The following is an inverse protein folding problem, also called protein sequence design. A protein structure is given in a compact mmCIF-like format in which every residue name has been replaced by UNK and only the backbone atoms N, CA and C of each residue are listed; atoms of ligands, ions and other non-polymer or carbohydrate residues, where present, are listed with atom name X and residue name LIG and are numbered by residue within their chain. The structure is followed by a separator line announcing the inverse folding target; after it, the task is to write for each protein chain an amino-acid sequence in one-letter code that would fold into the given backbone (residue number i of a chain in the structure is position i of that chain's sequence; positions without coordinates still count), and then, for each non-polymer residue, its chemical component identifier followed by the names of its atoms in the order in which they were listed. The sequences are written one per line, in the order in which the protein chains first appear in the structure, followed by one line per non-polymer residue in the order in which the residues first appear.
data_IF_269280533995
#
_entry.id   IF_269280533995
#
_cell.length_a   1.000
_cell.length_b   1.000
_cell.length_c   1.000
_cell.angle_alpha   90.00
_cell.angle_beta   90.00
_cell.angle_gamma   90.00
#
_symmetry.space_group_name_H-M   'P 1'
#
loop_
_entity.id
_entity.type
_entity.pdbx_description
1 polymer ?
#
# COMPACT_ATOMS: atom_id res chain seq x y z
N UNK A 1 9.52 -6.85 -3.52
CA UNK A 1 8.37 -6.20 -3.74
C UNK A 1 8.09 -5.54 -2.30
N UNK A 2 7.45 -4.35 -2.38
CA UNK A 2 6.87 -3.76 -0.74
C UNK A 2 5.59 -3.37 -0.50
N UNK A 3 4.88 -3.23 0.11
CA UNK A 3 3.58 -2.90 0.12
C UNK A 3 3.60 -1.68 0.89
N UNK A 4 2.90 -0.48 0.51
CA UNK A 4 2.94 0.74 1.63
C UNK A 4 1.30 0.61 1.45
N UNK A 5 0.82 0.22 2.49
CA UNK A 5 -0.95 1.03 3.13
C UNK A 5 -0.33 2.33 3.57
N UNK A 6 -1.41 3.21 3.45
CA UNK A 6 -1.34 4.71 3.57
C UNK A 6 -3.11 4.61 3.83
N UNK A 7 -3.80 4.93 5.06
CA UNK A 7 -4.73 5.32 6.06
C UNK A 7 -5.01 6.74 6.14
N UNK A 8 -6.02 7.28 5.67
CA UNK A 8 -6.38 8.81 5.51
C UNK A 8 -7.56 9.09 6.74
N UNK A 9 -7.83 9.63 7.22
CA UNK A 9 -8.70 9.83 8.15
C UNK A 9 -9.67 11.30 7.76
N UNK A 10 -10.83 11.33 7.43
CA UNK A 10 -11.21 12.96 7.32
C UNK A 10 -11.50 13.70 7.58
N UNK A 11 -11.10 13.46 9.21
CA UNK A 11 -11.37 14.60 9.79
C UNK A 11 -9.89 15.36 10.00
N UNK A 12 -8.78 14.39 9.43
CA UNK A 12 -7.64 14.96 10.20
C UNK A 12 -6.87 15.03 8.74
N UNK A 13 -6.93 14.17 7.66
CA UNK A 13 -6.36 14.19 6.03
C UNK A 13 -7.22 15.78 4.92
N UNK A 14 -8.20 15.65 5.62
CA UNK A 14 -9.04 16.89 4.77
C UNK A 14 -8.83 18.03 5.35
N UNK A 15 -8.02 17.89 5.87
CA UNK A 15 -7.65 19.46 6.62
C UNK A 15 -6.38 20.00 5.43
N UNK A 16 -6.35 21.27 5.13
CA UNK A 16 -5.85 21.49 4.17
C UNK A 16 -4.19 21.49 4.44
N UNK A 17 -3.75 21.88 4.99
CA UNK A 17 -1.91 21.28 5.09
C UNK A 17 -1.75 19.66 5.07
N UNK A 18 -2.81 18.71 5.97
CA UNK A 18 -2.50 17.42 5.50
C UNK A 18 -3.04 16.96 4.45
N UNK A 19 -3.85 17.69 3.35
CA UNK A 19 -4.25 17.16 1.86
C UNK A 19 -3.18 17.70 0.82
N UNK A 20 -2.84 18.78 0.81
CA UNK A 20 -1.54 19.46 0.80
C UNK A 20 -0.01 18.48 0.87
N UNK A 21 0.25 17.80 1.53
CA UNK A 21 0.98 17.04 1.96
C UNK A 21 0.60 15.27 1.42
N UNK A 22 -0.59 15.36 1.32
CA UNK A 22 -0.85 14.27 0.38
C UNK A 22 -0.54 13.81 -1.03
N UNK A 23 -1.15 15.37 -1.16
CA UNK A 23 -1.12 15.41 -2.69
C UNK A 23 0.32 15.32 -3.56
N UNK A 24 1.15 16.32 -2.78
CA UNK A 24 2.31 15.86 -2.55
C UNK A 24 3.14 14.34 -2.99
N UNK A 25 2.95 13.69 -1.98
CA UNK A 25 3.10 12.23 -1.76
C UNK A 25 2.89 11.65 -3.23
N UNK A 26 1.47 11.28 -3.00
CA UNK A 26 1.09 10.81 -4.78
C UNK A 26 1.51 11.48 -6.05
N UNK A 27 1.82 13.01 -5.77
CA UNK A 27 2.45 13.47 -7.06
C UNK A 27 4.01 12.94 -7.29
N UNK A 28 4.81 12.47 -5.91
CA UNK A 28 5.74 12.04 -5.93
C UNK A 28 5.79 10.62 -6.46
N UNK A 29 5.10 9.92 -6.12
CA UNK A 29 5.16 8.28 -6.26
C UNK A 29 4.41 7.86 -7.62
N UNK A 30 3.96 9.15 -8.06
CA UNK A 30 3.15 8.97 -9.64
C UNK A 30 4.78 9.03 -10.45
N UNK A 31 5.67 9.44 -10.40
CA UNK A 31 6.65 9.53 -11.24
C UNK A 31 7.72 8.18 -11.69
N UNK A 32 6.90 7.51 -10.96
CA UNK A 32 7.77 5.99 -10.69
C UNK A 32 7.04 5.49 -11.64
N UNK A 33 7.49 4.40 -12.93
CA UNK A 33 6.30 3.25 -14.01
C UNK A 33 6.42 1.98 -13.27
N UNK A 34 7.22 1.72 -11.88
CA UNK A 34 6.62 0.45 -11.57
C UNK A 34 6.06 0.76 -10.18
N UNK A 35 5.31 1.72 -9.88
CA UNK A 35 4.47 1.84 -8.81
C UNK A 35 3.24 1.70 -9.19
N UNK A 36 2.61 0.48 -8.45
CA UNK A 36 0.74 0.35 -8.67
C UNK A 36 0.13 0.83 -7.83
N UNK A 37 -0.92 1.76 -7.99
CA UNK A 37 -1.42 2.48 -7.09
C UNK A 37 -3.06 1.48 -7.47
N UNK A 38 -2.85 0.52 -6.50
CA UNK A 38 -4.23 -0.67 -6.22
C UNK A 38 -4.54 0.11 -5.39
N UNK A 39 -6.25 -0.42 -5.06
CA UNK A 39 -7.35 -1.01 -3.98
C UNK A 39 -7.08 -1.96 -3.43
N UNK A 40 -7.36 -2.14 -2.25
CA UNK A 40 -7.24 -3.29 -1.63
C UNK A 40 -7.99 -4.53 -2.24
N UNK A 41 -9.31 -4.24 -2.85
CA UNK A 41 -9.64 -5.37 -3.95
C UNK A 41 -9.08 -6.37 -5.25
N UNK A 42 -7.78 -5.06 -5.28
CA UNK A 42 -7.22 -5.39 -6.73
C UNK A 42 -6.18 -6.23 -6.11
N UNK A 43 -5.12 -5.83 -4.88
CA UNK A 43 -4.20 -6.58 -4.03
C UNK A 43 -4.65 -7.73 -3.88
N UNK A 44 -5.97 -7.68 -3.51
CA UNK A 44 -6.36 -9.11 -2.66
C UNK A 44 -6.95 -9.95 -3.86
N UNK A 45 -7.51 -9.58 -5.16
CA UNK A 45 -7.63 -10.21 -6.36
C UNK A 45 -6.19 -10.90 -6.98
N UNK A 46 -5.24 -9.97 -7.19
CA UNK A 46 -3.63 -10.28 -7.20
C UNK A 46 -2.83 -11.34 -6.54
N UNK A 47 -3.29 -11.09 -5.22
CA UNK A 47 -2.59 -12.04 -4.17
C UNK A 47 -3.30 -13.57 -4.44
N UNK A 48 -4.77 -13.45 -4.58
CA UNK A 48 -5.03 -14.91 -4.71
C UNK A 48 -5.00 -15.65 -6.46
N UNK A 49 -4.87 -15.08 -7.25
CA UNK A 49 -4.43 -15.28 -8.53
C UNK A 49 -3.63 -15.46 -8.74
N UNK A 50 -2.24 -15.29 -8.20
CA UNK A 50 -1.10 -15.54 -8.51
C UNK A 50 -0.55 -16.62 -7.51
N UNK A 51 0.51 -17.48 -8.05
CA UNK A 51 1.18 -18.84 -7.21
C UNK A 51 1.98 -18.21 -6.52
N UNK A 52 1.96 -17.94 -5.33
CA UNK A 52 2.81 -17.23 -4.18
C UNK A 52 2.99 -18.41 -2.95
N UNK A 53 4.08 -18.57 -2.43
CA UNK A 53 4.54 -19.67 -1.36
C UNK A 53 3.47 -19.26 -0.28
N UNK A 54 2.53 -19.42 0.65
CA UNK A 54 1.89 -19.19 1.65
C UNK A 54 3.00 -19.46 2.84
N UNK A 55 3.21 -18.17 3.53
CA UNK A 55 4.18 -17.96 4.54
C UNK A 55 3.16 -17.25 5.71
N UNK A 56 3.10 -18.36 6.61
CA UNK A 56 2.60 -17.81 8.17
C UNK A 56 3.69 -16.96 9.14
N UNK A 57 2.69 -16.30 9.78
CA UNK A 57 3.57 -15.58 10.56
C UNK A 57 4.39 -15.76 11.33
N UNK A 58 4.50 -16.97 11.67
CA UNK A 58 5.27 -17.80 12.77
C UNK A 58 6.38 -18.18 11.99
N UNK A 59 6.11 -18.30 10.48
CA UNK A 59 7.44 -18.64 9.36
C UNK A 59 8.07 -17.47 9.31
N UNK A 60 7.40 -16.93 8.88
CA UNK A 60 7.73 -15.01 8.79
C UNK A 60 8.52 -14.43 9.89
N UNK A 61 8.66 -14.59 10.86
CA UNK A 61 8.89 -13.87 11.93
C UNK A 61 9.77 -14.27 13.56
N UNK A 62 9.82 -15.84 13.10
CA UNK A 62 10.05 -17.00 14.17
C UNK A 62 10.52 -18.30 13.23
N UNK A 63 11.86 -18.02 12.40
CA UNK A 63 12.37 -19.14 12.06
C UNK A 63 13.15 -20.11 12.57
N UNK A 64 12.84 -20.85 12.98
CA UNK A 64 14.09 -21.64 13.91
C UNK A 64 15.14 -21.79 13.59
#
# INVERSE_FOLDING_TARGET
MGLLVLTVHCHFGGRPLMSAVLNRLLRYFSQYPDVWFSRHNELARWALEGEFEEITNAQRFFPA
#
